data_IF_960322087812
#
_entry.id   IF_960322087812
#
_cell.length_a   1.000
_cell.length_b   1.000
_cell.length_c   1.000
_cell.angle_alpha   90.00
_cell.angle_beta   90.00
_cell.angle_gamma   90.00
#
_symmetry.space_group_name_H-M   'P 1'
#
loop_
_entity.id
_entity.type
_entity.pdbx_description
1 polymer ?
#
# COMPACT_ATOMS: atom_id res chain seq x y z
N UNK A 1 -3.28 2.99 2.69
CA UNK A 1 -3.54 2.02 4.16
C UNK A 1 -3.62 2.85 4.91
N UNK A 2 -3.99 2.97 6.39
CA UNK A 2 -4.59 3.80 7.42
C UNK A 2 -2.67 3.45 8.28
N UNK A 3 -2.47 4.58 8.94
CA UNK A 3 -1.21 3.60 9.86
C UNK A 3 -1.38 2.54 11.00
N UNK A 4 -2.65 2.69 11.49
CA UNK A 4 -2.99 1.49 12.01
C UNK A 4 -2.70 0.09 11.85
N UNK A 5 -3.08 -0.12 10.30
CA UNK A 5 -2.28 -1.68 9.79
C UNK A 5 -1.12 -1.88 9.67
N UNK A 6 0.04 -0.76 10.18
CA UNK A 6 1.12 -1.46 10.19
C UNK A 6 1.98 -1.85 10.91
N UNK A 7 1.44 -2.22 12.13
CA UNK A 7 1.57 -3.36 13.42
C UNK A 7 1.53 -4.35 12.44
N UNK A 8 0.99 -5.15 11.55
CA UNK A 8 1.37 -6.51 10.93
C UNK A 8 2.66 -6.43 10.32
N UNK A 9 3.08 -5.15 9.91
CA UNK A 9 4.32 -5.49 9.81
C UNK A 9 5.38 -5.20 10.67
N UNK A 10 5.27 -4.76 11.96
CA UNK A 10 5.96 -4.86 12.91
C UNK A 10 5.66 -6.00 13.64
N UNK A 11 5.70 -7.33 13.66
CA UNK A 11 5.81 -8.40 14.29
C UNK A 11 4.25 -8.01 15.51
N UNK A 12 3.38 -7.66 14.75
CA UNK A 12 1.95 -7.53 15.47
C UNK A 12 1.87 -6.71 16.68
N UNK A 13 2.75 -5.78 16.68
CA UNK A 13 3.23 -4.95 18.42
C UNK A 13 2.76 -4.18 17.95
N UNK A 14 1.27 -3.20 18.44
CA UNK A 14 0.86 -1.77 18.18
C UNK A 14 1.58 -0.86 19.15
N UNK A 15 1.94 -1.14 20.43
CA UNK A 15 2.89 -0.53 21.13
C UNK A 15 3.78 0.12 20.72
N UNK A 16 4.75 -0.93 20.23
CA UNK A 16 5.92 -0.62 19.37
C UNK A 16 5.70 0.07 18.22
N UNK A 17 5.14 0.11 17.58
CA UNK A 17 4.55 0.05 16.35
C UNK A 17 4.01 2.17 15.99
N UNK A 18 3.17 2.42 17.53
CA UNK A 18 2.80 3.46 17.39
C UNK A 18 3.97 4.32 18.09
N UNK A 19 5.19 4.00 18.99
CA UNK A 19 6.27 4.88 19.39
C UNK A 19 6.90 5.17 18.03
N UNK A 20 7.24 3.82 17.37
CA UNK A 20 8.06 4.32 15.89
C UNK A 20 7.60 5.08 14.89
N UNK A 21 5.89 5.38 14.97
CA UNK A 21 4.88 6.11 14.16
C UNK A 21 5.17 7.75 14.98
N UNK A 22 5.45 7.66 16.12
CA UNK A 22 5.78 9.14 16.61
C UNK A 22 6.77 9.52 16.50
N UNK A 23 7.83 9.30 15.94
CA UNK A 23 8.97 9.20 16.05
C UNK A 23 9.22 9.89 14.79
N UNK A 24 8.68 8.99 13.60
CA UNK A 24 8.81 9.18 12.23
C UNK A 24 8.10 10.26 11.99
N UNK A 25 6.67 10.32 12.36
CA UNK A 25 6.12 11.62 12.22
C UNK A 25 6.20 12.40 12.22
N UNK A 26 6.78 13.23 13.74
CA UNK A 26 7.72 14.63 14.33
C UNK A 26 7.60 15.14 13.16
N UNK A 27 8.84 14.59 12.23
CA UNK A 27 9.51 15.75 11.24
C UNK A 27 9.05 15.43 10.07
N UNK A 28 8.11 14.42 9.95
CA UNK A 28 7.63 14.24 8.36
C UNK A 28 6.58 15.22 7.52
N UNK A 29 6.64 14.98 6.24
CA UNK A 29 5.77 15.91 5.44
C UNK A 29 4.83 14.58 4.77
N UNK A 30 3.40 14.29 5.20
CA UNK A 30 2.28 13.33 4.25
C UNK A 30 1.97 13.72 3.74
N UNK A 31 2.71 13.10 2.11
CA UNK A 31 2.03 13.31 0.61
C UNK A 31 1.09 11.96 0.10
N UNK A 32 -0.16 12.47 -0.03
CA UNK A 32 -1.27 10.85 -0.57
C UNK A 32 -0.71 11.14 -1.96
N UNK A 33 -0.17 10.08 -2.13
CA UNK A 33 -0.47 9.70 -3.64
C UNK A 33 -1.54 8.17 -4.10
N UNK A 34 -2.15 8.88 -4.87
CA UNK A 34 -3.32 8.33 -5.82
C UNK A 34 -2.55 8.49 -7.47
N UNK A 35 -3.23 6.84 -7.90
CA UNK A 35 -2.97 6.79 -9.56
C UNK A 35 -2.15 5.47 -9.53
N UNK A 36 -2.03 5.31 -10.96
CA UNK A 36 -1.51 3.61 -11.52
C UNK A 36 -0.47 4.18 -11.35
N UNK A 37 0.58 2.32 -11.48
CA UNK A 37 1.65 1.90 -10.96
C UNK A 37 2.81 2.72 -12.10
N UNK A 38 3.17 4.09 -12.16
CA UNK A 38 4.19 4.38 -13.36
C UNK A 38 4.51 2.89 -14.09
N UNK A 39 5.36 2.03 -13.48
CA UNK A 39 5.97 0.99 -13.96
C UNK A 39 4.89 0.00 -14.88
N UNK A 40 3.62 0.13 -14.98
CA UNK A 40 2.60 -0.42 -15.42
C UNK A 40 1.85 0.08 -16.54
N UNK A 41 2.77 1.33 -16.54
CA UNK A 41 2.16 1.88 -18.03
C UNK A 41 2.77 1.29 -19.27
N UNK A 42 4.42 1.16 -18.93
CA UNK A 42 5.46 0.65 -20.19
C UNK A 42 4.30 -0.91 -20.61
N UNK A 43 3.98 -1.57 -19.22
CA UNK A 43 3.41 -3.33 -19.87
C UNK A 43 1.99 -2.87 -20.21
N UNK A 44 1.51 -1.83 -19.94
CA UNK A 44 0.10 -1.49 -21.09
C UNK A 44 0.14 -1.18 -21.77
N UNK A 45 0.91 -0.08 -22.35
CA UNK A 45 1.94 -0.01 -23.52
C UNK A 45 2.27 -1.42 -24.48
N UNK A 46 2.40 -2.30 -24.22
CA UNK A 46 3.20 -3.19 -24.61
C UNK A 46 1.83 -4.73 -24.60
N UNK A 47 0.62 -3.52 -24.33
CA UNK A 47 -0.54 -4.95 -24.35
C UNK A 47 -0.73 -6.29 -23.40
N UNK A 48 0.45 -6.30 -22.58
CA UNK A 48 0.87 -7.08 -21.10
C UNK A 48 0.08 -7.29 -20.47
N UNK A 49 -1.08 -6.39 -19.84
CA UNK A 49 -2.04 -6.07 -19.19
C UNK A 49 -3.32 -6.35 -19.19
N UNK A 50 -4.09 -6.93 -20.53
CA UNK A 50 -5.16 -7.68 -20.98
C UNK A 50 -4.75 -8.94 -20.58
N UNK A 51 -6.21 -9.16 -19.89
CA UNK A 51 -6.97 -10.14 -19.14
C UNK A 51 -6.03 -10.72 -17.68
N UNK A 52 -6.30 -11.05 -16.64
CA UNK A 52 -6.86 -11.73 -15.26
C UNK A 52 -8.27 -11.59 -15.14
N UNK A 53 -9.31 -11.16 -15.54
CA UNK A 53 -10.44 -11.44 -15.43
C UNK A 53 -10.85 -12.90 -14.84
N UNK A 54 -10.84 -12.96 -13.20
CA UNK A 54 -11.14 -14.35 -13.06
C UNK A 54 -11.37 -13.81 -11.61
N UNK A 55 -12.55 -14.07 -10.76
CA UNK A 55 -13.56 -14.63 -11.04
C UNK A 55 -14.90 -14.26 -9.96
N UNK A 56 -15.97 -14.22 -10.28
CA UNK A 56 -16.88 -14.29 -9.08
C UNK A 56 -16.54 -14.99 -8.21
N UNK A 57 -16.55 -14.50 -6.86
CA UNK A 57 -16.77 -15.25 -5.51
C UNK A 57 -18.02 -15.06 -4.80
N UNK A 58 -18.97 -15.11 -5.26
CA UNK A 58 -20.87 -15.78 -4.38
C UNK A 58 -20.12 -16.23 -2.95
N UNK A 59 -20.47 -16.16 -1.60
CA UNK A 59 -21.10 -16.84 -0.76
C UNK A 59 -20.82 -15.76 0.29
#
# INVERSE_FOLDING_TARGET
>A
MPFTQWATAFADDQTLTAAMLDRLLHHAHIVQISGESYRLKDKRRAGQTGTRASGKATA
#
